data_IF_266509482532
#
_entry.id   IF_266509482532
#
_cell.length_a   1.000
_cell.length_b   1.000
_cell.length_c   1.000
_cell.angle_alpha   90.00
_cell.angle_beta   90.00
_cell.angle_gamma   90.00
#
_symmetry.space_group_name_H-M   'P 1'
#
loop_
_entity.id
_entity.type
_entity.pdbx_description
1 polymer ?
#
# COMPACT_ATOMS: atom_id res chain seq x y z
N UNK A 1 44.13 3.83 55.11
CA UNK A 1 43.03 2.78 55.22
C UNK A 1 42.01 3.41 55.60
N UNK A 2 40.92 4.49 55.54
CA UNK A 2 40.24 4.60 54.43
C UNK A 2 38.64 4.18 55.37
N UNK A 3 37.89 5.15 55.63
CA UNK A 3 36.41 5.23 55.37
C UNK A 3 35.70 4.60 56.05
N UNK A 4 35.64 4.98 57.97
CA UNK A 4 34.45 5.05 58.17
C UNK A 4 34.08 5.98 58.81
N UNK A 5 33.14 6.55 58.02
CA UNK A 5 32.29 8.12 58.36
C UNK A 5 31.60 8.64 57.01
N UNK A 6 30.33 7.94 57.26
CA UNK A 6 29.43 8.83 56.46
C UNK A 6 28.06 8.21 56.07
N UNK A 7 26.62 9.11 56.83
CA UNK A 7 25.80 8.83 56.36
C UNK A 7 24.64 8.11 57.40
N UNK A 8 24.20 8.85 58.40
CA UNK A 8 22.94 8.91 59.16
C UNK A 8 21.80 8.60 58.14
N UNK A 9 20.60 7.88 58.01
CA UNK A 9 19.49 8.07 57.38
C UNK A 9 18.52 8.96 57.54
N UNK A 10 18.20 10.12 56.30
CA UNK A 10 17.67 11.09 56.58
C UNK A 10 16.03 11.00 55.87
N UNK A 11 15.59 11.24 57.57
CA UNK A 11 14.35 10.88 56.74
C UNK A 11 13.89 11.87 56.15
N UNK A 12 13.02 11.24 54.65
CA UNK A 12 12.41 12.28 54.04
C UNK A 12 10.82 12.08 54.48
N UNK A 13 10.83 13.67 54.70
CA UNK A 13 9.13 14.08 55.39
C UNK A 13 8.73 13.79 53.79
N UNK A 14 7.88 12.97 53.60
CA UNK A 14 7.10 12.94 52.55
C UNK A 14 5.50 13.78 52.17
N UNK A 15 6.07 15.11 52.02
CA UNK A 15 4.65 15.78 51.76
C UNK A 15 4.09 15.77 50.08
N UNK A 16 2.65 15.17 51.10
CA UNK A 16 1.53 14.90 50.27
C UNK A 16 0.73 16.18 49.42
N UNK A 17 1.44 17.07 49.60
CA UNK A 17 0.95 18.07 49.10
C UNK A 17 1.86 18.00 47.40
N UNK A 18 2.97 17.98 47.34
CA UNK A 18 4.00 18.31 46.23
C UNK A 18 3.53 17.22 44.91
N UNK A 19 3.07 15.52 45.74
CA UNK A 19 2.71 14.55 44.19
C UNK A 19 1.32 14.93 43.75
N UNK A 20 0.49 15.96 44.29
CA UNK A 20 -0.97 16.08 43.88
C UNK A 20 -0.38 17.49 42.55
N UNK A 21 0.60 18.29 43.10
CA UNK A 21 0.69 18.81 41.98
C UNK A 21 0.95 18.49 40.97
N UNK A 22 2.40 17.65 41.56
CA UNK A 22 2.98 16.83 40.24
C UNK A 22 2.28 16.33 39.11
N UNK A 23 1.19 15.64 39.80
CA UNK A 23 -0.10 14.69 38.74
C UNK A 23 -0.88 15.88 37.99
N UNK A 24 -0.86 16.86 39.17
CA UNK A 24 -1.87 17.59 37.95
C UNK A 24 -1.16 18.48 37.02
N UNK A 25 -0.31 18.84 37.23
CA UNK A 25 0.50 19.30 36.23
C UNK A 25 0.81 18.53 34.78
N UNK A 26 0.80 16.83 34.80
CA UNK A 26 1.15 16.30 33.88
C UNK A 26 -0.15 16.00 33.20
N UNK A 27 -1.11 15.95 34.14
CA UNK A 27 -2.76 15.70 33.42
C UNK A 27 -3.28 16.83 32.78
N UNK A 28 -2.75 18.19 32.98
CA UNK A 28 -3.35 19.08 32.73
C UNK A 28 -2.44 19.20 31.15
N UNK A 29 -1.19 18.86 31.36
CA UNK A 29 -0.25 18.82 29.77
C UNK A 29 -1.04 18.24 28.66
N UNK A 30 -1.29 16.95 29.10
CA UNK A 30 -1.83 15.80 28.01
C UNK A 30 -3.21 16.39 27.91
N UNK A 31 -4.05 16.45 28.40
CA UNK A 31 -5.62 17.13 28.00
C UNK A 31 -4.86 18.29 26.97
N UNK A 32 -4.24 19.10 27.18
CA UNK A 32 -3.84 20.28 26.40
C UNK A 32 -3.39 19.40 25.37
N UNK A 33 -1.94 18.57 24.98
CA UNK A 33 -2.15 18.18 23.83
C UNK A 33 -2.85 17.78 23.22
N UNK A 34 -3.37 16.92 23.58
CA UNK A 34 -4.60 15.80 23.12
C UNK A 34 -5.93 16.75 22.73
N UNK A 35 -6.06 17.53 23.66
CA UNK A 35 -7.21 18.86 22.04
C UNK A 35 -6.80 19.94 21.15
N UNK A 36 -5.34 19.98 21.40
CA UNK A 36 -4.58 20.64 20.00
C UNK A 36 -4.36 19.59 18.82
N UNK A 37 -4.14 18.78 18.98
CA UNK A 37 -4.35 17.10 18.14
C UNK A 37 -5.44 17.00 17.63
N UNK A 38 -6.65 17.13 18.16
CA UNK A 38 -8.17 16.95 18.09
C UNK A 38 -8.74 17.76 17.33
N UNK A 39 -8.38 18.99 17.70
CA UNK A 39 -8.79 20.23 16.63
C UNK A 39 -7.96 20.50 15.42
N UNK A 40 -6.36 19.91 14.84
CA UNK A 40 -5.76 20.19 13.62
C UNK A 40 -6.36 18.99 12.93
N UNK A 41 -6.66 17.66 13.46
CA UNK A 41 -7.51 16.78 12.57
C UNK A 41 -8.98 17.21 12.38
N UNK A 42 -9.29 17.64 13.10
CA UNK A 42 -10.81 18.24 12.88
C UNK A 42 -11.02 19.46 11.66
N UNK A 43 -9.54 20.23 11.89
CA UNK A 43 -9.67 21.47 11.13
C UNK A 43 -8.99 20.98 9.50
N UNK A 44 -8.03 20.20 9.47
CA UNK A 44 -7.80 19.48 8.31
C UNK A 44 -8.78 18.70 7.22
N UNK A 45 -9.92 17.64 8.69
CA UNK A 45 -11.22 17.11 7.91
C UNK A 45 -12.27 17.97 7.15
N UNK A 46 -12.09 19.52 8.24
CA UNK A 46 -13.21 20.37 7.62
C UNK A 46 -12.68 20.80 6.27
N UNK A 47 -10.95 21.48 6.32
CA UNK A 47 -10.89 22.08 4.91
C UNK A 47 -11.39 21.00 3.52
N UNK A 48 -10.95 19.64 3.97
CA UNK A 48 -11.44 18.70 2.78
C UNK A 48 -12.93 18.60 2.50
N UNK A 49 -13.47 19.22 3.17
CA UNK A 49 -15.09 19.62 3.12
C UNK A 49 -15.16 20.67 2.94
N UNK A 50 -14.80 21.70 3.10
CA UNK A 50 -14.99 23.16 3.14
C UNK A 50 -14.47 23.73 1.25
N UNK A 51 -14.12 22.42 0.70
CA UNK A 51 -13.56 23.23 -0.75
C UNK A 51 -14.92 23.59 -0.77
N UNK A 52 -15.40 24.86 -1.61
CA UNK A 52 -16.67 25.22 -2.15
C UNK A 52 -16.58 23.81 -3.37
N UNK A 53 -17.72 23.68 -4.08
CA UNK A 53 -17.58 22.75 -4.86
C UNK A 53 -17.91 24.17 -6.14
N UNK A 54 -16.84 23.85 -6.81
CA UNK A 54 -16.92 25.01 -8.12
C UNK A 54 -18.43 24.79 -8.60
N UNK A 55 -19.48 25.67 -8.36
CA UNK A 55 -20.84 25.15 -9.23
C UNK A 55 -20.98 25.75 -11.09
N UNK A 56 -19.64 24.86 -11.33
CA UNK A 56 -19.71 24.37 -12.60
C UNK A 56 -20.93 23.24 -12.72
N UNK A 57 -21.43 23.16 -13.07
CA UNK A 57 -22.11 22.07 -13.76
C UNK A 57 -21.33 21.38 -14.20
N UNK A 58 -20.33 19.88 -13.70
CA UNK A 58 -19.54 19.40 -14.82
C UNK A 58 -20.93 18.71 -15.49
N UNK A 59 -20.19 19.10 -16.33
CA UNK A 59 -20.68 18.98 -17.95
C UNK A 59 -19.59 17.26 -18.22
N UNK A 60 -20.59 16.17 -17.08
CA UNK A 60 -20.12 14.81 -17.63
C UNK A 60 -20.26 14.48 -19.06
N UNK A 61 -19.20 14.96 -19.89
CA UNK A 61 -19.58 14.13 -21.00
C UNK A 61 -19.53 12.46 -21.05
N UNK A 62 -20.50 12.08 -21.17
CA UNK A 62 -21.13 10.74 -20.91
C UNK A 62 -19.91 9.49 -21.84
N UNK A 63 -20.18 10.16 -22.64
CA UNK A 63 -19.42 10.04 -24.09
C UNK A 63 -17.34 9.87 -23.67
N UNK A 64 -17.06 10.79 -22.79
CA UNK A 64 -15.89 10.95 -22.08
C UNK A 64 -15.41 10.26 -20.95
N UNK A 65 -16.42 9.66 -20.02
CA UNK A 65 -16.63 9.17 -19.45
C UNK A 65 -17.00 7.64 -19.49
N UNK A 66 -17.76 7.12 -20.26
CA UNK A 66 -17.82 5.81 -20.64
C UNK A 66 -16.73 5.22 -21.00
N UNK A 67 -16.10 6.00 -22.35
CA UNK A 67 -14.73 5.97 -22.84
C UNK A 67 -13.44 5.75 -21.60
N UNK A 68 -13.09 6.41 -20.84
CA UNK A 68 -12.71 6.05 -19.59
C UNK A 68 -13.01 5.40 -18.64
N UNK A 69 -14.20 4.97 -18.09
CA UNK A 69 -14.62 3.82 -17.83
C UNK A 69 -14.27 2.31 -18.17
N UNK A 70 -14.37 2.41 -19.89
CA UNK A 70 -13.84 1.22 -20.23
C UNK A 70 -12.50 0.72 -20.28
N UNK A 71 -11.90 1.86 -20.14
CA UNK A 71 -10.03 1.63 -20.48
C UNK A 71 -9.90 1.56 -18.94
N UNK A 72 -10.40 2.19 -17.91
CA UNK A 72 -10.09 1.85 -16.53
C UNK A 72 -10.66 0.57 -16.16
N UNK A 73 -11.49 -0.06 -16.91
CA UNK A 73 -12.29 -1.44 -16.30
C UNK A 73 -11.38 -2.16 -16.91
N UNK A 74 -10.84 -2.32 -17.94
CA UNK A 74 -10.27 -3.00 -19.28
C UNK A 74 -8.39 -3.18 -18.53
N UNK A 75 -7.72 -1.88 -17.72
CA UNK A 75 -6.57 -1.97 -17.30
C UNK A 75 -7.03 -2.66 -15.94
N UNK A 76 -8.19 -2.05 -14.89
CA UNK A 76 -7.83 -2.93 -13.84
C UNK A 76 -8.34 -4.77 -13.76
N UNK A 77 -9.08 -5.27 -14.77
CA UNK A 77 -9.10 -6.41 -14.77
C UNK A 77 -8.10 -7.26 -15.73
N UNK A 78 -6.81 -6.50 -16.15
CA UNK A 78 -5.78 -6.72 -16.51
C UNK A 78 -4.84 -6.85 -15.61
N UNK A 79 -4.92 -5.62 -14.61
CA UNK A 79 -3.83 -5.42 -13.68
C UNK A 79 -4.74 -6.76 -12.81
N UNK A 80 -5.61 -7.10 -12.21
CA UNK A 80 -6.19 -8.50 -11.63
C UNK A 80 -5.43 -9.44 -11.82
N UNK A 81 -5.78 -9.89 -13.08
CA UNK A 81 -5.22 -11.24 -13.54
C UNK A 81 -3.53 -11.28 -13.13
N UNK A 82 -2.98 -10.06 -14.18
CA UNK A 82 -1.48 -10.19 -13.55
C UNK A 82 -0.73 -10.31 -12.38
N UNK A 83 -1.65 -9.64 -11.55
CA UNK A 83 -1.75 -9.83 -9.62
C UNK A 83 -1.90 -11.14 -9.71
N UNK A 84 -2.90 -11.65 -9.44
CA UNK A 84 -3.39 -12.84 -9.60
C UNK A 84 -2.02 -14.15 -9.96
N UNK A 85 -1.44 -13.74 -10.70
CA UNK A 85 -0.52 -14.40 -11.96
C UNK A 85 0.66 -14.56 -11.32
N UNK A 86 1.19 -13.52 -10.50
CA UNK A 86 2.68 -13.01 -9.71
C UNK A 86 2.32 -13.68 -8.39
N UNK A 87 1.50 -13.16 -8.18
CA UNK A 87 1.14 -14.12 -6.45
C UNK A 87 1.17 -15.79 -6.69
N UNK A 88 0.60 -16.39 -7.31
CA UNK A 88 0.86 -18.05 -8.08
C UNK A 88 1.92 -18.00 -8.30
N UNK A 89 2.78 -17.41 -9.12
CA UNK A 89 4.41 -17.76 -9.07
C UNK A 89 5.64 -17.59 -8.09
N UNK A 90 4.71 -16.23 -7.57
CA UNK A 90 5.94 -16.23 -6.25
C UNK A 90 5.48 -17.77 -5.01
N UNK A 91 4.44 -17.89 -5.03
CA UNK A 91 3.81 -19.15 -4.20
C UNK A 91 4.64 -20.24 -4.69
N UNK A 92 5.18 -20.77 -5.75
CA UNK A 92 5.30 -21.44 -6.21
C UNK A 92 6.80 -21.48 -6.77
N UNK A 93 7.43 -20.54 -6.54
CA UNK A 93 9.05 -20.21 -6.57
C UNK A 93 9.36 -19.91 -8.20
N UNK A 94 8.36 -19.64 -8.96
CA UNK A 94 8.39 -19.32 -10.43
C UNK A 94 8.64 -18.17 -11.04
N UNK A 95 8.17 -17.00 -10.28
CA UNK A 95 7.88 -15.33 -10.40
C UNK A 95 9.29 -15.16 -11.50
N UNK A 96 10.74 -15.63 -10.74
CA UNK A 96 12.04 -15.34 -11.85
C UNK A 96 11.62 -15.60 -13.23
N UNK A 97 11.01 -16.80 -13.31
CA UNK A 97 10.81 -17.57 -14.62
C UNK A 97 9.83 -17.05 -15.59
N UNK A 98 8.68 -16.44 -14.93
CA UNK A 98 7.57 -16.44 -15.55
C UNK A 98 7.83 -14.65 -16.25
N UNK A 99 8.69 -13.84 -15.64
CA UNK A 99 8.95 -12.58 -16.24
C UNK A 99 10.13 -12.67 -16.96
N UNK A 100 10.92 -13.35 -17.17
CA UNK A 100 11.68 -13.75 -18.37
C UNK A 100 10.98 -13.93 -19.40
N UNK A 101 10.43 -15.29 -19.25
CA UNK A 101 8.97 -15.63 -20.21
C UNK A 101 8.75 -14.58 -20.85
N UNK A 102 7.47 -13.98 -20.05
CA UNK A 102 7.01 -12.40 -20.24
C UNK A 102 7.66 -11.88 -21.14
N UNK A 103 9.07 -11.26 -20.64
CA UNK A 103 9.91 -10.26 -21.50
C UNK A 103 10.39 -10.98 -22.76
N UNK A 104 10.23 -12.57 -23.10
CA UNK A 104 10.89 -13.28 -24.13
C UNK A 104 9.69 -12.80 -25.25
N UNK A 105 8.22 -13.56 -24.99
CA UNK A 105 6.80 -13.15 -25.61
C UNK A 105 7.03 -12.18 -26.10
N UNK A 106 7.17 -11.03 -25.04
CA UNK A 106 6.38 -9.54 -25.33
C UNK A 106 7.57 -8.77 -26.57
N UNK A 107 8.95 -9.63 -26.61
CA UNK A 107 9.24 -8.84 -27.92
C UNK A 107 8.96 -9.65 -29.72
N UNK A 108 8.22 -10.29 -29.37
CA UNK A 108 7.59 -11.46 -30.26
C UNK A 108 8.28 -12.57 -30.50
N UNK A 109 8.25 -13.11 -29.36
CA UNK A 109 9.12 -14.22 -28.98
C UNK A 109 8.61 -15.62 -28.92
N UNK A 110 8.38 -16.73 -28.21
CA UNK A 110 7.76 -17.33 -27.94
C UNK A 110 8.30 -18.33 -26.43
N UNK A 111 7.49 -19.16 -26.11
CA UNK A 111 7.56 -19.58 -24.52
C UNK A 111 7.51 -20.91 -24.54
N UNK A 112 8.28 -21.79 -24.28
CA UNK A 112 8.09 -23.57 -24.05
C UNK A 112 7.99 -24.08 -23.31
N UNK A 113 8.04 -22.85 -21.94
CA UNK A 113 8.25 -23.26 -20.33
C UNK A 113 6.17 -23.40 -19.83
N UNK A 114 6.30 -24.39 -19.66
CA UNK A 114 4.76 -25.07 -19.56
C UNK A 114 4.03 -24.26 -18.01
N UNK A 115 4.47 -23.91 -17.49
CA UNK A 115 3.99 -23.25 -15.92
C UNK A 115 3.92 -21.94 -16.21
N UNK A 116 5.10 -21.40 -17.37
CA UNK A 116 3.95 -19.85 -17.75
C UNK A 116 3.16 -19.88 -19.54
N UNK A 117 3.06 -21.04 -19.75
CA UNK A 117 2.00 -21.07 -20.39
C UNK A 117 0.77 -21.43 -20.12
N UNK A 118 0.56 -22.25 -18.72
CA UNK A 118 -0.61 -22.69 -17.67
C UNK A 118 -0.94 -21.58 -17.26
N UNK A 119 -0.09 -20.45 -16.87
CA UNK A 119 -0.46 -19.10 -16.24
C UNK A 119 -1.30 -18.33 -17.20
N UNK A 120 -0.77 -18.53 -18.48
CA UNK A 120 -1.55 -17.25 -19.59
C UNK A 120 -2.85 -17.79 -19.74
N UNK A 121 -3.08 -19.38 -19.49
CA UNK A 121 -4.20 -19.87 -20.23
C UNK A 121 -5.27 -20.06 -19.09
N UNK A 122 -4.80 -19.73 -17.74
CA UNK A 122 -5.71 -20.32 -16.32
C UNK A 122 -6.25 -18.09 -16.42
N UNK A 123 -5.09 -17.86 -16.46
CA UNK A 123 -6.06 -16.00 -16.62
C UNK A 123 -6.05 -15.39 -17.78
N UNK A 124 -6.18 -15.73 -19.08
CA UNK A 124 -5.98 -15.22 -19.77
C UNK A 124 -5.27 -13.95 -20.33
N UNK A 125 -3.84 -13.36 -19.72
CA UNK A 125 -3.29 -13.15 -19.83
C UNK A 125 -2.66 -12.38 -21.27
N UNK A 126 -2.74 -11.28 -21.79
CA UNK A 126 -2.23 -10.58 -22.65
C UNK A 126 -0.87 -10.54 -22.62
N UNK A 127 -0.34 -11.24 -24.15
CA UNK A 127 1.12 -11.87 -24.13
C UNK A 127 1.53 -10.99 -25.43
N UNK A 128 0.76 -10.03 -25.95
CA UNK A 128 1.24 -9.63 -27.14
C UNK A 128 2.13 -7.90 -26.99
N UNK A 129 1.75 -7.64 -25.78
CA UNK A 129 2.89 -6.55 -25.51
C UNK A 129 3.24 -5.89 -24.31
N UNK A 130 4.01 -5.56 -23.67
CA UNK A 130 4.79 -4.90 -22.73
C UNK A 130 4.16 -5.15 -21.57
N UNK A 131 2.89 -4.45 -21.21
CA UNK A 131 2.30 -4.57 -20.16
C UNK A 131 2.39 -5.72 -19.18
N UNK A 132 2.05 -6.87 -19.81
CA UNK A 132 2.49 -8.11 -18.95
C UNK A 132 3.86 -8.41 -18.38
N UNK A 133 4.71 -7.96 -19.20
CA UNK A 133 5.85 -8.01 -18.15
C UNK A 133 6.18 -6.54 -16.92
N UNK A 134 5.84 -5.55 -17.73
CA UNK A 134 5.81 -4.36 -16.60
C UNK A 134 4.63 -4.53 -15.71
N UNK A 135 3.38 -5.03 -15.47
CA UNK A 135 2.83 -5.94 -14.42
C UNK A 135 3.44 -6.81 -13.37
N UNK A 136 4.50 -7.66 -14.42
CA UNK A 136 5.11 -8.47 -13.12
C UNK A 136 6.30 -8.08 -12.99
N UNK A 137 6.49 -7.37 -13.36
CA UNK A 137 7.88 -6.56 -13.15
C UNK A 137 7.93 -5.70 -11.85
N UNK A 138 6.77 -4.49 -12.02
CA UNK A 138 6.61 -4.33 -10.45
C UNK A 138 6.07 -4.90 -9.57
N UNK A 139 5.16 -5.93 -9.79
CA UNK A 139 4.90 -7.05 -8.86
C UNK A 139 5.57 -7.96 -8.00
N UNK A 140 7.06 -7.84 -8.68
CA UNK A 140 7.98 -8.81 -8.00
C UNK A 140 8.43 -7.38 -7.30
N UNK A 141 8.55 -6.52 -7.60
CA UNK A 141 9.28 -5.18 -6.34
C UNK A 141 8.44 -5.03 -5.56
N UNK A 142 7.22 -4.95 -5.40
CA UNK A 142 6.36 -4.58 -4.39
C UNK A 142 5.82 -5.72 -3.61
N UNK A 143 6.26 -7.36 -4.06
CA UNK A 143 6.24 -8.21 -3.67
C UNK A 143 7.48 -8.20 -2.20
N UNK A 144 8.34 -8.21 -2.72
CA UNK A 144 9.60 -8.01 -1.40
C UNK A 144 8.57 -7.03 -0.61
N UNK A 145 8.63 -5.92 -0.75
CA UNK A 145 8.18 -5.00 -0.08
C UNK A 145 6.84 -5.56 1.22
N UNK A 146 6.00 -5.55 0.32
CA UNK A 146 4.97 -6.59 1.59
C UNK A 146 4.78 -7.45 2.33
N UNK A 147 6.41 -8.45 1.63
CA UNK A 147 6.47 -9.26 2.70
C UNK A 147 6.83 -8.77 4.17
N UNK A 148 8.11 -7.81 3.69
CA UNK A 148 8.59 -6.99 4.77
C UNK A 148 7.99 -5.98 5.56
N UNK A 149 6.35 -6.12 5.46
CA UNK A 149 5.31 -5.13 6.04
C UNK A 149 4.75 -5.96 6.58
N UNK A 150 4.37 -6.96 6.45
CA UNK A 150 3.02 -7.84 6.64
C UNK A 150 3.50 -9.24 7.13
N UNK A 151 5.10 -9.55 6.98
CA UNK A 151 5.53 -10.91 6.89
C UNK A 151 5.45 -12.02 5.52
N UNK A 152 6.15 -13.37 5.71
CA UNK A 152 6.14 -13.73 4.65
C UNK A 152 4.85 -14.12 3.86
N UNK A 153 4.94 -14.72 2.69
CA UNK A 153 3.67 -15.24 2.11
C UNK A 153 3.16 -16.27 2.59
N UNK A 154 1.53 -16.54 2.63
CA UNK A 154 0.99 -17.44 2.57
C UNK A 154 -0.61 -17.20 2.46
N UNK A 155 -1.43 -18.23 2.02
CA UNK A 155 -2.43 -18.31 1.70
C UNK A 155 -3.81 -17.49 2.31
N UNK A 156 -3.54 -17.43 4.21
CA UNK A 156 -4.45 -16.97 4.31
C UNK A 156 -4.52 -15.28 4.04
N UNK A 157 -3.24 -14.75 3.40
CA UNK A 157 -2.47 -13.49 2.80
C UNK A 157 -2.96 -13.14 1.69
N UNK A 158 -3.08 -14.40 0.58
CA UNK A 158 -3.31 -14.41 -0.90
C UNK A 158 -4.46 -12.78 -1.17
N UNK A 159 -5.32 -12.48 -0.86
CA UNK A 159 -6.26 -11.68 -1.46
C UNK A 159 -5.60 -10.51 -0.79
N UNK A 160 -5.07 -10.01 0.14
CA UNK A 160 -4.12 -9.12 0.82
C UNK A 160 -3.20 -8.68 -0.28
N UNK A 161 -2.34 -9.26 -1.01
CA UNK A 161 -1.04 -9.33 -1.48
C UNK A 161 -1.47 -8.96 -2.92
N UNK A 162 -2.39 -9.69 -3.94
CA UNK A 162 -3.19 -9.85 -5.04
C UNK A 162 -3.52 -8.61 -5.08
N UNK A 163 -4.75 -8.29 -3.97
CA UNK A 163 -5.56 -6.39 -3.94
C UNK A 163 -4.65 -5.12 -4.36
N UNK A 164 -3.55 -5.41 -3.30
CA UNK A 164 -2.29 -4.26 -3.25
C UNK A 164 -1.61 -4.20 -5.02
N UNK A 165 -1.09 -5.28 -5.31
CA UNK A 165 -0.75 -5.79 -6.40
C UNK A 165 -1.43 -5.07 -7.91
N UNK A 166 -2.84 -6.03 -7.84
CA UNK A 166 -3.75 -4.97 -8.98
C UNK A 166 -3.72 -3.95 -8.82
N UNK A 167 -3.86 -2.94 -7.43
CA UNK A 167 -4.29 -1.42 -6.97
C UNK A 167 -2.62 -0.41 -7.50
N UNK A 168 -1.72 -1.40 -7.27
CA UNK A 168 -0.35 -0.90 -7.29
C UNK A 168 -0.43 -0.71 -8.87
N UNK A 169 -0.31 -1.94 -10.11
CA UNK A 169 -0.58 -1.91 -10.90
C UNK A 169 -1.67 -0.89 -11.92
N UNK A 170 -2.79 -0.78 -11.49
CA UNK A 170 -3.77 -0.08 -11.66
C UNK A 170 -3.56 1.86 -11.74
N UNK A 171 -2.44 1.83 -10.55
CA UNK A 171 -2.34 3.35 -10.65
C UNK A 171 -1.31 3.72 -11.05
N UNK A 172 0.03 2.83 -11.74
CA UNK A 172 0.60 3.23 -12.70
C UNK A 172 0.63 2.83 -14.31
N UNK A 173 -0.56 2.08 -14.46
CA UNK A 173 -1.12 2.19 -15.91
C UNK A 173 -1.99 3.39 -16.04
N UNK A 174 -1.21 4.39 -17.19
CA UNK A 174 -1.90 5.61 -17.99
C UNK A 174 -2.66 4.97 -18.88
N UNK A 175 -4.02 5.77 -18.52
CA UNK A 175 -5.26 5.60 -20.09
C UNK A 175 -4.53 5.76 -20.88
N UNK A 176 -4.67 5.23 -22.13
CA UNK A 176 -4.74 5.53 -23.44
C UNK A 176 -5.12 6.77 -23.77
N UNK A 177 -4.37 7.96 -23.87
CA UNK A 177 -5.05 9.23 -24.20
C UNK A 177 -5.38 8.78 -25.71
N UNK A 178 -6.87 8.73 -25.79
CA UNK A 178 -7.01 9.64 -27.17
C UNK A 178 -6.04 10.40 -27.72
N UNK A 179 -5.39 10.57 -28.91
CA UNK A 179 -5.10 11.56 -29.93
C UNK A 179 -6.24 12.81 -30.24
#
# INVERSE_FOLDING_TARGET
MLLYDLIKPHERSFDPKLTKVHLALKFEQTLKVGLLSFAITALMCAQALSQEAPTRRAHIDVTRVTSGVSDRDMIARACTKSAIAAVSAHAAGELSTILNEAAKVGKGGSSNNQFFNNLVKAYRLDTSDDFLFASLFDARLNLMWLEQLSGAYSSDKELMFTTYLAARCGATAEPISSP
#
